data_IF_008562086362
#
_entry.id   IF_008562086362
#
_cell.length_a   1.000
_cell.length_b   1.000
_cell.length_c   1.000
_cell.angle_alpha   90.00
_cell.angle_beta   90.00
_cell.angle_gamma   90.00
#
_symmetry.space_group_name_H-M   'P 1'
#
loop_
_entity.id
_entity.type
_entity.pdbx_description
1 polymer ?
#
# COMPACT_ATOMS: atom_id res chain seq x y z
N UNK A 1 28.69 4.08 -3.46
CA UNK A 1 29.10 4.75 -4.98
C UNK A 1 28.12 5.65 -5.10
N UNK A 2 28.10 6.81 -4.55
CA UNK A 2 27.28 7.44 -4.45
C UNK A 2 27.34 8.43 -5.78
N UNK A 3 26.67 8.63 -6.82
CA UNK A 3 26.47 9.43 -8.03
C UNK A 3 25.48 9.21 -8.87
N UNK A 4 24.44 9.63 -8.93
CA UNK A 4 23.30 9.48 -9.89
C UNK A 4 21.97 9.66 -9.39
N UNK A 5 21.55 10.63 -8.24
CA UNK A 5 20.10 10.84 -7.52
C UNK A 5 19.78 11.86 -8.76
N UNK A 6 19.19 11.39 -10.12
CA UNK A 6 19.11 11.92 -11.12
C UNK A 6 17.65 13.19 -11.25
N UNK A 7 17.63 14.27 -12.18
CA UNK A 7 16.49 14.38 -11.94
C UNK A 7 15.26 14.03 -12.37
N UNK A 8 15.38 12.41 -12.63
CA UNK A 8 14.37 11.30 -12.82
C UNK A 8 13.99 10.95 -11.44
N UNK A 9 14.78 11.07 -10.72
CA UNK A 9 14.41 9.87 -9.66
C UNK A 9 13.55 10.92 -8.76
N UNK A 10 13.87 12.19 -8.58
CA UNK A 10 12.71 13.57 -8.64
C UNK A 10 11.02 13.58 -8.45
N UNK A 11 11.34 13.63 -10.05
CA UNK A 11 10.12 13.53 -10.99
C UNK A 11 9.38 12.33 -10.63
N UNK A 12 9.96 11.36 -10.60
CA UNK A 12 9.30 9.77 -9.88
C UNK A 12 8.94 9.59 -8.65
N UNK A 13 9.26 10.26 -7.61
CA UNK A 13 8.86 10.18 -6.26
C UNK A 13 7.82 11.44 -6.36
N UNK A 14 7.98 12.40 -6.70
CA UNK A 14 6.89 13.10 -6.96
C UNK A 14 5.27 12.83 -7.96
N UNK A 15 5.93 12.14 -8.27
CA UNK A 15 4.63 11.58 -9.47
C UNK A 15 4.03 10.50 -8.92
N UNK A 16 4.81 9.26 -7.68
CA UNK A 16 4.40 8.38 -7.28
C UNK A 16 3.59 9.11 -6.08
N UNK A 17 4.34 9.70 -5.55
CA UNK A 17 3.57 10.82 -4.20
C UNK A 17 1.89 11.53 -4.80
N UNK A 18 1.89 11.77 -5.44
CA UNK A 18 1.21 12.59 -6.38
C UNK A 18 -0.40 11.61 -6.99
N UNK A 19 0.12 10.59 -7.57
CA UNK A 19 -0.62 9.24 -7.54
C UNK A 19 -0.98 8.44 -6.38
N UNK A 20 0.05 8.52 -5.57
CA UNK A 20 -0.60 7.68 -4.01
C UNK A 20 -1.37 8.69 -3.27
N UNK A 21 -1.34 9.97 -3.04
CA UNK A 21 -2.49 11.32 -2.93
C UNK A 21 -4.03 11.01 -3.77
N UNK A 22 -4.35 10.87 -4.96
CA UNK A 22 -5.39 10.83 -5.59
C UNK A 22 -5.99 9.48 -5.12
N UNK A 23 -5.29 8.92 -5.48
CA UNK A 23 -5.84 6.93 -5.16
C UNK A 23 -5.98 7.11 -3.62
N UNK A 24 -5.68 7.77 -2.28
CA UNK A 24 -6.25 8.19 -1.13
C UNK A 24 -7.40 8.51 -1.34
N UNK A 25 -7.85 9.78 -2.18
CA UNK A 25 -9.14 10.14 -2.09
C UNK A 25 -10.01 9.68 -2.55
N UNK A 26 -10.13 8.27 -3.69
CA UNK A 26 -11.22 7.79 -4.16
C UNK A 26 -11.45 6.36 -3.55
N UNK A 27 -10.58 6.35 -2.33
CA UNK A 27 -11.69 5.46 -1.77
C UNK A 27 -12.61 5.90 -0.67
N UNK A 28 -13.16 6.79 -0.92
CA UNK A 28 -14.60 7.89 0.13
C UNK A 28 -15.51 6.81 -0.10
N UNK A 29 -16.11 5.34 0.42
CA UNK A 29 -17.19 5.07 0.22
C UNK A 29 -17.68 3.87 0.93
N UNK A 30 -16.09 3.20 0.84
CA UNK A 30 -16.56 1.32 2.44
C UNK A 30 -16.14 1.61 3.84
N UNK A 31 -17.31 0.80 4.43
CA UNK A 31 -16.40 0.94 5.72
C UNK A 31 -14.90 0.35 6.06
N UNK A 32 -14.42 -0.20 4.84
CA UNK A 32 -12.68 -0.55 5.13
C UNK A 32 -12.20 0.42 4.79
N UNK A 33 -12.43 1.78 4.94
CA UNK A 33 -11.88 3.14 4.19
C UNK A 33 -10.65 3.32 5.98
N UNK A 34 -10.65 3.22 6.46
CA UNK A 34 -9.61 3.24 7.76
C UNK A 34 -8.68 1.83 7.58
N UNK A 35 -9.17 1.08 6.83
CA UNK A 35 -7.69 0.03 6.91
C UNK A 35 -7.21 0.37 5.51
N UNK A 36 -7.91 0.43 4.22
CA UNK A 36 -7.31 0.62 3.30
C UNK A 36 -6.09 1.78 3.48
N UNK A 37 -6.87 3.36 3.55
CA UNK A 37 -5.99 4.30 3.66
C UNK A 37 -4.84 4.15 4.39
N UNK A 38 -4.75 3.09 6.07
CA UNK A 38 -3.71 3.12 6.81
C UNK A 38 -2.77 1.96 6.10
N UNK A 39 -3.28 1.01 5.33
CA UNK A 39 -2.35 0.63 4.45
C UNK A 39 -1.47 1.40 3.15
N UNK A 40 -2.74 2.12 2.52
CA UNK A 40 -1.71 3.14 1.99
C UNK A 40 -0.71 4.01 2.34
N UNK A 41 -1.28 4.74 3.35
CA UNK A 41 -0.41 5.94 3.81
C UNK A 41 1.18 4.98 4.43
N UNK A 42 1.40 3.57 4.68
CA UNK A 42 2.13 2.95 5.51
C UNK A 42 3.07 2.63 4.03
N UNK A 43 2.79 2.34 2.99
CA UNK A 43 3.05 1.76 1.67
C UNK A 43 4.12 3.37 1.26
N UNK A 44 2.96 3.81 1.22
CA UNK A 44 3.80 5.54 0.68
C UNK A 44 5.48 5.82 2.09
N UNK A 45 4.95 5.49 3.21
CA UNK A 45 6.02 5.66 3.93
C UNK A 45 7.42 4.69 3.53
N UNK A 46 6.93 3.68 3.62
CA UNK A 46 7.92 2.56 3.01
C UNK A 46 8.85 2.78 1.90
N UNK A 47 8.19 3.23 0.16
CA UNK A 47 8.85 3.89 -0.75
C UNK A 47 9.79 4.93 0.11
N UNK A 48 9.04 5.79 0.49
CA UNK A 48 10.10 7.12 0.69
C UNK A 48 11.40 6.74 1.50
N UNK A 49 11.11 6.01 2.44
CA UNK A 49 12.09 5.35 3.55
C UNK A 49 13.02 4.33 2.79
N UNK A 50 12.71 3.61 2.29
CA UNK A 50 13.55 2.67 1.31
C UNK A 50 14.11 3.00 0.49
N UNK A 51 13.70 3.41 -0.83
CA UNK A 51 13.77 4.04 -1.98
C UNK A 51 14.14 5.52 -1.92
N UNK A 52 13.73 6.37 -1.29
CA UNK A 52 13.87 7.92 -1.78
C UNK A 52 14.86 8.19 -0.83
N UNK A 53 15.21 8.17 1.02
CA UNK A 53 16.13 8.47 1.72
C UNK A 53 17.25 7.14 1.89
N UNK A 54 17.09 6.03 1.31
CA UNK A 54 18.00 5.33 1.11
C UNK A 54 18.52 4.79 2.57
N UNK A 55 17.60 4.43 3.64
CA UNK A 55 17.54 4.55 4.91
C UNK A 55 18.50 2.70 4.81
N UNK A 56 19.17 2.42 5.22
CA UNK A 56 19.22 0.82 5.12
C UNK A 56 18.66 -0.22 6.66
N UNK A 57 18.96 0.86 7.27
CA UNK A 57 18.36 -0.29 8.85
C UNK A 57 16.81 -0.10 8.97
N UNK A 58 15.81 1.26 8.66
CA UNK A 58 14.42 1.37 8.81
C UNK A 58 13.61 0.66 7.91
N UNK A 59 14.70 0.64 6.67
CA UNK A 59 13.68 0.28 5.69
C UNK A 59 13.95 -1.31 5.31
N UNK A 60 15.19 -1.80 5.69
CA UNK A 60 15.07 -3.38 6.14
C UNK A 60 14.21 -4.16 7.06
N UNK A 61 13.76 -2.91 8.16
CA UNK A 61 12.59 -3.36 9.08
C UNK A 61 11.67 -3.67 8.19
N UNK A 62 10.89 -2.14 7.59
CA UNK A 62 9.94 -2.23 6.94
C UNK A 62 9.57 -2.89 5.99
N UNK A 63 10.62 -3.57 5.00
CA UNK A 63 10.70 -4.52 4.08
C UNK A 63 10.03 -5.97 4.46
N UNK A 64 10.39 -6.30 5.93
CA UNK A 64 10.08 -7.33 6.20
C UNK A 64 8.54 -7.07 7.01
N UNK A 65 7.97 -5.78 7.37
CA UNK A 65 6.68 -5.84 6.91
C UNK A 65 5.90 -5.81 6.02
N UNK A 66 6.40 -5.58 5.14
CA UNK A 66 5.75 -5.52 3.97
C UNK A 66 6.27 -6.76 3.26
N UNK A 67 6.83 -8.18 3.32
CA UNK A 67 6.81 -9.51 3.21
C UNK A 67 5.74 -10.12 3.95
N UNK A 68 5.75 -9.79 5.38
CA UNK A 68 4.44 -10.27 6.22
C UNK A 68 2.94 -9.36 5.81
N UNK A 69 2.96 -8.17 4.82
CA UNK A 69 2.03 -7.69 4.72
C UNK A 69 0.83 -8.26 4.08
N UNK A 70 1.29 -9.28 3.11
CA UNK A 70 0.53 -9.63 1.82
C UNK A 70 -0.70 -10.70 2.77
N UNK A 71 -0.04 -11.58 3.73
CA UNK A 71 -0.66 -12.54 4.65
C UNK A 71 -1.69 -11.90 5.62
N UNK A 72 -0.77 -10.60 6.55
CA UNK A 72 -2.22 -9.91 7.11
C UNK A 72 -2.98 -9.12 6.49
N UNK A 73 -2.39 -8.83 4.92
CA UNK A 73 -4.00 -7.99 4.12
C UNK A 73 -5.13 -9.15 3.94
N UNK A 74 -4.69 -10.68 3.40
CA UNK A 74 -5.90 -11.78 3.29
C UNK A 74 -6.58 -11.89 4.81
N UNK A 75 -5.83 -11.75 5.77
CA UNK A 75 -6.36 -12.33 6.90
C UNK A 75 -7.46 -10.71 7.48
N UNK A 76 -7.38 -9.78 7.37
CA UNK A 76 -7.98 -8.52 7.30
C UNK A 76 -9.23 -8.66 6.62
N UNK A 77 -8.99 -8.96 5.12
CA UNK A 77 -9.67 -8.58 3.93
C UNK A 77 -11.07 -10.11 4.63
N UNK A 78 -10.33 -11.05 5.20
CA UNK A 78 -11.18 -11.88 5.12
C UNK A 78 -12.56 -12.29 5.22
N UNK A 79 -13.03 -11.51 5.90
CA UNK A 79 -14.91 -11.45 6.33
C UNK A 79 -15.52 -10.97 4.89
N UNK A 80 -14.59 -9.88 4.03
CA UNK A 80 -14.95 -9.11 3.01
C UNK A 80 -15.14 -10.40 1.81
N UNK A 81 -13.71 -11.56 1.42
CA UNK A 81 -13.84 -12.22 0.85
C UNK A 81 -14.78 -13.19 1.06
N UNK A 82 -15.10 -13.91 2.07
CA UNK A 82 -16.26 -14.76 2.76
C UNK A 82 -17.22 -13.85 1.91
N UNK A 83 -17.84 -12.74 2.10
CA UNK A 83 -19.19 -11.89 2.24
C UNK A 83 -19.03 -11.85 0.50
N UNK A 84 -17.89 -11.86 -0.11
CA UNK A 84 -18.38 -11.71 -1.63
C UNK A 84 -18.65 -13.37 -1.98
N UNK A 85 -17.80 -13.88 -1.70
CA UNK A 85 -17.95 -15.56 -2.30
C UNK A 85 -19.62 -15.80 -1.92
N UNK A 86 -20.21 -15.84 -0.93
CA UNK A 86 -21.47 -15.84 -0.44
C UNK A 86 -22.39 -15.38 -1.45
N UNK A 87 -22.37 -13.54 -1.44
CA UNK A 87 -22.70 -13.58 -2.65
C UNK A 87 -22.58 -14.10 -3.77
N UNK A 88 -21.83 -14.45 -4.42
CA UNK A 88 -21.95 -15.01 -6.14
C UNK A 88 -22.50 -16.48 -5.82
N UNK A 89 -22.46 -17.17 -4.73
CA UNK A 89 -23.10 -18.26 -4.02
C UNK A 89 -24.54 -18.49 -4.47
N UNK A 90 -25.56 -17.45 -3.94
CA UNK A 90 -26.87 -17.11 -3.60
C UNK A 90 -27.54 -16.97 -4.79
N UNK A 91 -26.75 -17.22 -5.52
CA UNK A 91 -27.74 -17.00 -6.87
C UNK A 91 -28.39 -17.89 -7.37
N UNK A 92 -29.04 -19.13 -7.04
CA UNK A 92 -29.64 -20.03 -7.44
C UNK A 92 -30.24 -20.72 -6.41
N UNK A 93 -31.30 -21.04 -6.49
CA UNK A 93 -32.14 -21.64 -5.32
C UNK A 93 -33.46 -21.27 -4.72
#
# INVERSE_FOLDING_TARGET
MFSHFGFKDLVDVILVGMLLYYLFLQVKISGLRPLFAGILIFLVIWVLVSQVFDMMLLGSILDQFVSVGLFLLVILFQDEIRRFLMSLGSKRG
#
